data_IF_551897587691
#
_entry.id   IF_551897587691
#
_cell.length_a   1.000
_cell.length_b   1.000
_cell.length_c   1.000
_cell.angle_alpha   90.00
_cell.angle_beta   90.00
_cell.angle_gamma   90.00
#
_symmetry.space_group_name_H-M   'P 1'
#
loop_
_entity.id
_entity.type
_entity.pdbx_description
1 polymer ?
#
# COMPACT_ATOMS: atom_id res chain seq x y z
N UNK A 1 -16.64 25.21 5.45
CA UNK A 1 -15.79 25.22 6.31
C UNK A 1 -16.05 27.18 6.19
N UNK A 2 -15.84 27.57 7.71
CA UNK A 2 -16.40 28.85 8.00
C UNK A 2 -15.38 29.92 8.24
N UNK A 3 -14.70 29.44 8.90
CA UNK A 3 -13.17 30.42 9.25
C UNK A 3 -11.43 29.59 8.99
N UNK A 4 -12.00 28.14 8.69
CA UNK A 4 -10.91 27.73 7.81
C UNK A 4 -10.14 28.28 6.87
N UNK A 5 -8.46 28.27 6.65
CA UNK A 5 -7.96 28.87 4.98
C UNK A 5 -7.13 27.72 4.99
N UNK A 6 -6.52 27.85 3.30
CA UNK A 6 -5.83 26.84 2.67
C UNK A 6 -5.95 25.59 2.62
N UNK A 7 -7.35 25.57 2.39
CA UNK A 7 -7.88 23.70 2.28
C UNK A 7 -8.16 23.27 0.69
N UNK A 8 -8.11 22.10 -0.32
CA UNK A 8 -8.09 21.75 -1.04
C UNK A 8 -9.29 20.73 -0.69
N UNK A 9 -10.00 20.71 -1.77
CA UNK A 9 -11.37 19.90 -1.89
C UNK A 9 -11.78 19.31 -3.09
N UNK A 10 -11.58 17.72 -3.59
CA UNK A 10 -11.71 17.57 -4.84
C UNK A 10 -12.83 16.44 -4.77
N UNK A 11 -13.47 16.89 -5.06
CA UNK A 11 -15.07 15.25 -5.40
C UNK A 11 -15.94 15.73 -4.64
N UNK A 12 -17.08 14.79 -4.76
CA UNK A 12 -18.52 15.01 -4.52
C UNK A 12 -18.27 14.70 -2.21
N UNK A 13 -18.77 15.85 -2.10
CA UNK A 13 -18.78 16.20 -0.42
C UNK A 13 -17.22 15.93 0.14
N UNK A 14 -16.19 16.35 -0.62
CA UNK A 14 -14.75 16.35 0.13
C UNK A 14 -14.73 17.09 0.86
N UNK A 15 -14.44 17.08 2.31
CA UNK A 15 -14.02 17.88 3.48
C UNK A 15 -15.63 17.80 4.35
N UNK A 16 -16.73 16.84 3.55
CA UNK A 16 -18.25 17.09 4.39
C UNK A 16 -18.74 15.54 4.59
N UNK A 17 -18.90 15.06 5.29
CA UNK A 17 -19.10 13.28 5.39
C UNK A 17 -19.93 13.19 6.51
N UNK A 18 -18.98 12.31 7.81
CA UNK A 18 -18.94 12.20 8.90
C UNK A 18 -18.75 13.22 10.03
N UNK A 19 -17.89 13.64 9.60
CA UNK A 19 -17.40 15.30 10.19
C UNK A 19 -16.65 16.07 9.44
N UNK A 20 -17.33 17.97 9.07
CA UNK A 20 -16.88 18.64 8.53
C UNK A 20 -15.76 19.41 9.21
N UNK A 21 -14.75 19.90 7.78
CA UNK A 21 -14.25 20.47 8.39
C UNK A 21 -14.76 22.34 8.51
N UNK A 22 -14.78 22.55 9.60
CA UNK A 22 -15.22 24.03 9.52
C UNK A 22 -13.85 25.11 10.17
N UNK A 23 -12.96 24.79 10.96
CA UNK A 23 -12.24 25.87 11.46
C UNK A 23 -11.12 25.28 11.27
N UNK A 24 -10.35 23.79 10.38
CA UNK A 24 -9.25 23.34 10.25
C UNK A 24 -8.34 24.17 8.76
N UNK A 25 -7.44 24.07 9.00
CA UNK A 25 -6.65 24.52 7.91
C UNK A 25 -5.53 23.71 7.15
N UNK A 26 -5.06 23.79 6.69
CA UNK A 26 -3.75 23.38 5.57
C UNK A 26 -4.01 22.12 4.97
N UNK A 27 -5.65 21.60 4.72
CA UNK A 27 -5.83 19.88 4.66
C UNK A 27 -5.97 20.08 2.67
N UNK A 28 -5.70 18.81 2.79
CA UNK A 28 -6.24 18.27 1.20
C UNK A 28 -7.22 16.97 1.34
N UNK A 29 -8.59 17.20 0.92
CA UNK A 29 -9.05 16.07 0.77
C UNK A 29 -9.52 15.74 -0.97
N UNK A 30 -9.45 14.41 -1.40
CA UNK A 30 -9.25 14.44 -2.94
C UNK A 30 -10.46 12.90 -3.00
N UNK A 31 -11.45 12.96 -3.35
CA UNK A 31 -12.38 11.67 -3.36
C UNK A 31 -13.58 12.31 -2.78
N UNK A 32 -14.63 11.05 -3.43
CA UNK A 32 -16.01 11.12 -3.44
C UNK A 32 -16.05 10.70 -1.16
N UNK A 33 -16.69 11.52 -0.34
CA UNK A 33 -16.73 11.51 0.87
C UNK A 33 -15.13 11.52 1.54
N UNK A 34 -14.39 12.01 1.27
CA UNK A 34 -12.20 12.24 1.89
C UNK A 34 -13.20 13.18 3.06
N UNK A 35 -12.79 12.86 4.15
CA UNK A 35 -13.50 13.75 5.11
C UNK A 35 -13.00 13.89 6.48
N UNK A 36 -12.40 15.02 7.33
CA UNK A 36 -11.43 15.18 8.41
C UNK A 36 -12.06 14.01 9.26
N UNK A 37 -11.59 13.66 10.72
CA UNK A 37 -11.69 13.15 11.78
C UNK A 37 -12.47 13.89 12.55
N UNK A 38 -12.57 15.33 12.95
CA UNK A 38 -12.80 16.22 13.32
C UNK A 38 -12.86 18.08 12.72
N UNK A 39 -13.74 18.32 13.72
CA UNK A 39 -14.69 19.68 12.63
C UNK A 39 -13.41 20.95 12.20
N UNK A 40 -12.20 21.00 13.49
CA UNK A 40 -11.08 21.58 13.57
C UNK A 40 -9.83 20.95 12.94
N UNK A 41 -9.99 19.24 12.58
CA UNK A 41 -8.65 18.55 12.02
C UNK A 41 -8.02 19.72 10.49
N UNK A 42 -6.38 19.68 10.95
CA UNK A 42 -5.87 20.77 10.08
C UNK A 42 -4.44 19.50 9.69
N UNK A 43 -3.90 19.92 8.36
CA UNK A 43 -2.53 19.86 8.06
C UNK A 43 -2.90 18.19 7.65
N UNK A 44 -4.22 17.78 7.20
CA UNK A 44 -4.86 16.00 6.71
C UNK A 44 -4.48 16.36 5.54
N UNK A 45 -3.86 15.04 4.83
CA UNK A 45 -3.91 14.45 3.14
C UNK A 45 -4.75 13.42 3.23
N UNK A 46 -6.11 13.73 2.22
CA UNK A 46 -6.84 12.36 2.48
C UNK A 46 -6.83 12.31 1.46
N UNK A 47 -7.05 11.16 0.30
CA UNK A 47 -7.77 10.51 -0.75
C UNK A 47 -8.10 8.89 -0.59
N UNK A 48 -9.23 9.35 -1.11
CA UNK A 48 -10.09 7.95 -1.64
C UNK A 48 -11.64 8.44 -1.59
N UNK A 49 -12.21 6.66 -0.97
CA UNK A 49 -13.66 7.20 -0.92
C UNK A 49 -14.06 6.90 0.26
N UNK A 50 -14.84 7.94 1.30
CA UNK A 50 -15.57 7.54 2.49
C UNK A 50 -14.39 7.54 3.74
N UNK A 51 -13.12 7.98 3.38
CA UNK A 51 -12.15 7.56 4.22
C UNK A 51 -12.08 8.37 4.82
N UNK A 52 -11.52 8.71 6.55
CA UNK A 52 -11.17 9.77 7.37
C UNK A 52 -9.86 9.97 7.44
N UNK A 53 -9.34 11.29 7.78
CA UNK A 53 -8.16 11.53 7.98
C UNK A 53 -7.88 12.34 9.26
N UNK A 54 -6.80 12.34 10.10
CA UNK A 54 -6.62 12.98 11.25
C UNK A 54 -5.45 13.57 11.04
N UNK A 55 -5.65 14.76 11.82
CA UNK A 55 -4.13 15.98 12.25
C UNK A 55 -2.73 15.19 11.71
N UNK A 56 -2.21 15.93 10.74
CA UNK A 56 -0.96 15.57 10.54
C UNK A 56 -0.44 14.25 10.26
N UNK A 57 -1.35 13.75 9.35
CA UNK A 57 -1.36 12.49 8.76
C UNK A 57 -1.52 12.44 7.18
N UNK A 58 -0.89 11.32 6.92
CA UNK A 58 -1.55 11.34 5.18
C UNK A 58 -2.56 9.92 5.26
N UNK A 59 -3.42 10.01 4.82
CA UNK A 59 -4.43 8.39 4.79
C UNK A 59 -4.70 8.18 3.10
N UNK A 60 -5.04 7.37 2.78
CA UNK A 60 -5.64 6.40 1.75
C UNK A 60 -6.19 5.66 1.41
N UNK A 61 -7.67 4.90 1.68
CA UNK A 61 -7.88 3.81 0.91
C UNK A 61 -9.10 4.19 0.58
N UNK A 62 -10.00 3.35 1.12
CA UNK A 62 -11.51 3.07 0.73
C UNK A 62 -12.70 2.49 2.27
N UNK A 63 -13.11 3.87 2.81
CA UNK A 63 -14.07 3.31 4.02
C UNK A 63 -13.26 3.10 4.89
N UNK A 64 -13.16 1.98 6.03
CA UNK A 64 -12.05 1.51 6.89
C UNK A 64 -10.76 0.86 6.20
N UNK A 65 -10.99 0.28 4.91
CA UNK A 65 -9.88 -0.67 3.88
C UNK A 65 -9.04 0.65 4.01
N UNK A 66 -8.10 1.38 4.94
CA UNK A 66 -7.08 3.04 4.83
C UNK A 66 -5.41 2.28 5.30
N UNK A 67 -4.86 2.96 5.04
CA UNK A 67 -3.79 3.40 5.14
C UNK A 67 -3.33 3.96 5.31
N UNK A 68 -2.25 4.91 6.42
CA UNK A 68 -1.77 6.28 6.76
C UNK A 68 -0.45 6.16 7.22
N UNK A 69 -0.03 7.31 7.30
CA UNK A 69 1.34 7.50 7.51
C UNK A 69 1.26 8.81 8.22
N UNK A 70 2.24 9.25 9.52
CA UNK A 70 2.02 10.44 10.08
C UNK A 70 3.23 11.27 9.55
N UNK A 71 2.38 12.66 9.08
CA UNK A 71 4.10 13.56 8.56
C UNK A 71 5.35 13.66 9.02
N UNK A 72 6.30 13.02 8.61
CA UNK A 72 8.12 13.27 8.97
C UNK A 72 8.13 11.63 8.91
N UNK A 73 7.62 10.84 8.96
CA UNK A 73 7.51 9.30 9.51
C UNK A 73 7.51 8.67 7.87
N UNK A 74 8.41 7.61 8.20
CA UNK A 74 8.38 7.05 6.54
C UNK A 74 8.05 5.53 6.67
N UNK A 75 6.98 5.34 7.62
CA UNK A 75 6.42 3.68 7.52
C UNK A 75 4.37 4.41 7.34
N UNK A 76 3.98 3.36 6.72
CA UNK A 76 2.93 2.85 6.69
C UNK A 76 2.22 2.19 7.52
N UNK A 77 0.86 2.39 8.31
CA UNK A 77 0.24 1.70 9.35
C UNK A 77 -1.49 1.92 9.13
N UNK A 78 -2.12 -0.05 9.19
CA UNK A 78 -3.36 0.11 9.02
C UNK A 78 -3.57 0.03 10.54
N UNK A 79 -5.25 -0.43 10.31
CA UNK A 79 -5.62 -0.72 11.43
C UNK A 79 -5.45 -2.07 12.14
N UNK A 80 -5.17 -2.47 13.34
CA UNK A 80 -4.75 -3.71 13.52
C UNK A 80 -5.36 -4.28 14.63
N UNK A 81 -5.99 -3.31 15.90
CA UNK A 81 -6.96 -3.90 17.18
C UNK A 81 -7.40 -5.17 16.93
N UNK A 82 -7.14 -5.60 18.05
CA UNK A 82 -7.70 -6.68 18.28
C UNK A 82 -9.42 -7.10 18.25
N UNK A 83 -10.00 -5.71 18.38
CA UNK A 83 -11.52 -6.21 18.58
C UNK A 83 -12.29 -6.35 17.01
N UNK A 84 -11.41 -5.91 16.04
CA UNK A 84 -11.53 -6.54 14.71
C UNK A 84 -11.07 -8.05 14.16
N UNK A 85 -10.81 -9.03 15.34
CA UNK A 85 -9.81 -9.90 14.96
C UNK A 85 -10.75 -10.79 15.69
N UNK A 86 -10.59 -12.25 14.96
CA UNK A 86 -10.86 -12.89 15.77
C UNK A 86 -10.22 -14.54 15.63
N UNK A 87 -10.60 -15.44 16.28
CA UNK A 87 -9.90 -16.80 16.18
C UNK A 87 -8.03 -16.60 16.33
N UNK A 88 -7.79 -15.77 17.22
CA UNK A 88 -6.44 -15.62 16.83
C UNK A 88 -5.88 -16.33 17.79
N UNK A 89 -4.66 -16.78 16.82
CA UNK A 89 -3.53 -17.79 17.58
C UNK A 89 -2.26 -17.50 16.75
N UNK A 90 -1.48 -18.33 17.93
CA UNK A 90 0.20 -18.14 17.42
C UNK A 90 0.69 -18.68 16.23
N UNK A 91 1.31 -17.85 15.15
CA UNK A 91 1.54 -18.28 13.98
C UNK A 91 2.40 -19.33 14.04
N UNK A 92 2.76 -20.37 13.28
CA UNK A 92 3.70 -21.33 13.52
C UNK A 92 4.63 -20.78 12.78
N UNK A 93 4.61 -20.19 11.71
CA UNK A 93 5.73 -19.37 10.28
C UNK A 93 6.41 -18.44 11.36
N UNK A 94 7.72 -18.87 11.24
CA UNK A 94 8.70 -18.35 12.17
C UNK A 94 10.19 -18.44 11.27
N UNK A 95 10.98 -18.76 11.76
CA UNK A 95 12.22 -18.60 11.11
C UNK A 95 12.55 -19.59 10.27
N UNK A 96 11.75 -20.82 10.39
CA UNK A 96 12.18 -21.91 9.01
C UNK A 96 11.64 -21.06 7.77
N UNK A 97 10.49 -20.42 8.24
CA UNK A 97 9.99 -19.46 6.89
C UNK A 97 10.61 -18.47 5.93
N UNK A 98 11.68 -18.01 7.23
CA UNK A 98 12.53 -16.43 6.48
C UNK A 98 13.88 -17.43 6.13
N UNK A 99 14.21 -18.57 6.62
CA UNK A 99 15.93 -19.28 6.20
C UNK A 99 14.93 -19.63 5.20
N UNK A 100 14.06 -20.33 4.13
CA UNK A 100 13.90 -20.61 3.28
C UNK A 100 13.69 -19.93 2.05
N UNK A 101 13.35 -18.61 2.12
CA UNK A 101 13.39 -17.75 1.60
C UNK A 101 15.01 -17.43 0.45
N UNK A 102 15.51 -17.06 -0.61
CA UNK A 102 16.94 -16.92 -1.28
C UNK A 102 16.63 -15.78 -1.77
N UNK A 103 17.60 -14.67 -1.46
CA UNK A 103 18.02 -13.30 -1.61
C UNK A 103 18.47 -13.76 -2.97
N UNK A 104 18.51 -12.74 -4.19
CA UNK A 104 18.84 -12.95 -5.36
C UNK A 104 19.49 -11.73 -5.62
N UNK A 105 20.41 -11.62 -7.17
CA UNK A 105 20.71 -10.40 -7.76
C UNK A 105 20.43 -10.76 -8.68
N UNK A 106 20.58 -9.52 -9.83
CA UNK A 106 19.58 -9.12 -11.12
C UNK A 106 19.89 -8.38 -11.96
N UNK A 107 19.88 -7.65 -12.82
CA UNK A 107 19.58 -7.04 -13.90
C UNK A 107 18.32 -7.22 -14.64
N UNK A 108 18.05 -5.81 -14.54
CA UNK A 108 16.60 -5.53 -15.57
C UNK A 108 16.57 -6.29 -16.82
N UNK A 109 15.85 -6.91 -17.70
CA UNK A 109 15.41 -6.92 -18.91
C UNK A 109 15.71 -5.76 -19.72
N UNK A 110 14.90 -5.81 -21.24
CA UNK A 110 14.65 -4.39 -22.39
C UNK A 110 13.48 -5.04 -22.35
N UNK A 111 12.48 -3.51 -22.67
CA UNK A 111 11.29 -4.12 -22.55
C UNK A 111 11.02 -4.95 -23.77
N UNK A 112 11.72 -4.82 -24.67
CA UNK A 112 11.65 -6.03 -25.92
C UNK A 112 12.06 -7.55 -25.66
N UNK A 113 12.36 -8.18 -24.27
CA UNK A 113 12.66 -9.05 -23.40
C UNK A 113 11.56 -9.79 -22.84
N UNK A 114 10.58 -8.50 -22.64
CA UNK A 114 9.52 -9.20 -21.53
C UNK A 114 8.94 -9.62 -22.45
N UNK A 115 8.02 -10.69 -21.56
CA UNK A 115 6.48 -11.81 -22.23
C UNK A 115 5.75 -10.21 -23.10
N UNK A 116 4.89 -10.99 -24.09
CA UNK A 116 4.11 -9.86 -24.59
C UNK A 116 2.67 -9.61 -24.06
N UNK A 117 2.56 -10.93 -22.67
CA UNK A 117 1.45 -10.48 -22.29
C UNK A 117 1.73 -9.03 -21.15
N UNK A 118 2.89 -8.71 -20.99
CA UNK A 118 3.22 -7.59 -19.84
C UNK A 118 2.91 -6.49 -20.37
N UNK A 119 2.23 -5.69 -19.55
CA UNK A 119 1.93 -4.05 -19.51
C UNK A 119 2.83 -3.45 -20.10
N UNK A 120 4.28 -3.59 -19.55
CA UNK A 120 5.89 -2.86 -20.00
C UNK A 120 6.36 -3.34 -21.25
N UNK A 121 5.11 -4.11 -22.36
CA UNK A 121 6.61 -5.28 -23.30
C UNK A 121 6.28 -4.35 -24.30
N UNK A 122 7.31 -3.82 -24.87
CA UNK A 122 7.63 -2.86 -26.27
C UNK A 122 8.11 -3.74 -27.23
N UNK A 123 7.62 -3.86 -28.46
CA UNK A 123 8.46 -4.76 -29.23
C UNK A 123 9.88 -4.12 -29.81
N UNK A 124 10.80 -5.11 -30.28
CA UNK A 124 12.20 -4.71 -30.59
C UNK A 124 12.69 -3.26 -29.47
N UNK A 125 12.18 -3.24 -28.44
CA UNK A 125 12.56 -1.88 -27.77
C UNK A 125 14.34 -2.40 -26.66
N UNK A 126 15.12 -1.59 -27.03
CA UNK A 126 16.42 -1.90 -26.22
C UNK A 126 16.08 -1.31 -24.95
N UNK A 127 15.24 -0.20 -24.45
CA UNK A 127 14.93 0.46 -23.34
C UNK A 127 15.01 -0.63 -22.10
N UNK A 128 16.12 -0.32 -21.18
CA UNK A 128 15.96 -1.28 -20.11
C UNK A 128 14.61 -0.88 -18.99
N UNK A 129 14.37 -1.97 -18.13
CA UNK A 129 12.92 -1.93 -17.57
C UNK A 129 12.65 -0.45 -16.69
N UNK A 130 13.65 -0.54 -16.13
CA UNK A 130 13.79 -0.09 -14.64
C UNK A 130 14.95 0.88 -14.76
N UNK A 131 16.41 0.02 -14.19
CA UNK A 131 17.44 0.60 -14.32
C UNK A 131 18.72 -0.15 -14.77
N UNK A 132 19.79 -0.13 -15.22
CA UNK A 132 21.14 -0.55 -15.96
C UNK A 132 21.96 -1.18 -14.63
N UNK A 133 21.42 -1.45 -13.54
CA UNK A 133 22.02 -1.70 -12.06
C UNK A 133 22.24 -2.70 -11.89
N UNK A 134 23.02 -3.20 -10.94
CA UNK A 134 22.52 -4.78 -10.18
C UNK A 134 21.82 -4.77 -9.15
N UNK A 135 20.69 -5.12 -8.88
CA UNK A 135 19.34 -5.06 -7.96
C UNK A 135 19.33 -6.29 -6.99
N UNK A 136 18.86 -6.32 -6.00
CA UNK A 136 19.09 -7.07 -4.79
C UNK A 136 17.30 -7.11 -3.93
N UNK A 137 17.14 -8.40 -4.01
CA UNK A 137 15.90 -8.98 -3.58
C UNK A 137 15.24 -10.08 -3.53
N UNK A 138 14.18 -10.18 -3.68
CA UNK A 138 13.73 -11.27 -4.08
C UNK A 138 13.06 -12.14 -5.67
N UNK A 139 13.02 -13.04 -5.91
CA UNK A 139 11.61 -13.22 -6.73
C UNK A 139 11.01 -13.54 -6.74
N UNK A 140 10.00 -13.52 -6.95
CA UNK A 140 8.10 -13.26 -6.80
C UNK A 140 8.12 -14.79 -6.68
N UNK A 141 7.75 -16.11 -7.79
CA UNK A 141 8.07 -16.96 -8.15
C UNK A 141 8.65 -18.09 -7.30
N UNK A 142 9.97 -17.72 -6.50
CA UNK A 142 10.27 -18.22 -5.53
C UNK A 142 9.60 -17.74 -4.28
N UNK A 143 9.68 -17.10 -3.91
CA UNK A 143 8.98 -16.73 -2.48
C UNK A 143 7.42 -17.21 -2.84
N UNK A 144 6.91 -17.17 -4.11
CA UNK A 144 5.46 -18.09 -3.93
C UNK A 144 5.72 -19.57 -3.46
N UNK A 145 7.00 -20.33 -3.93
CA UNK A 145 6.66 -21.63 -3.80
C UNK A 145 6.91 -21.93 -2.41
N UNK A 146 7.84 -20.77 -1.62
CA UNK A 146 8.11 -20.97 -0.45
C UNK A 146 6.77 -20.86 0.52
N UNK A 147 6.14 -20.00 0.26
CA UNK A 147 4.43 -19.93 0.49
C UNK A 147 3.93 -20.79 0.63
N UNK A 148 3.81 -21.61 -0.57
CA UNK A 148 3.00 -22.78 -0.89
C UNK A 148 3.47 -23.99 0.20
N UNK A 149 5.01 -24.01 0.42
CA UNK A 149 5.18 -25.10 1.15
C UNK A 149 5.15 -24.94 2.83
N UNK A 150 4.43 -23.61 2.92
CA UNK A 150 3.92 -23.21 4.66
C UNK A 150 2.72 -23.10 4.58
N UNK A 151 1.90 -24.10 4.75
CA UNK A 151 0.76 -24.25 4.87
C UNK A 151 -0.22 -23.41 6.09
N UNK A 152 0.41 -22.93 7.11
CA UNK A 152 0.33 -22.47 7.84
C UNK A 152 -0.31 -20.46 7.79
N UNK A 153 0.78 -20.46 6.65
CA UNK A 153 0.72 -18.63 5.66
C UNK A 153 0.01 -19.07 4.83
N UNK A 154 0.17 -20.07 3.88
CA UNK A 154 -0.15 -20.14 2.33
C UNK A 154 -1.51 -19.36 2.06
N UNK A 155 -2.10 -18.68 2.72
CA UNK A 155 -3.75 -18.21 2.56
C UNK A 155 -3.98 -17.00 3.23
N UNK A 156 -3.64 -15.81 2.27
CA UNK A 156 -3.80 -14.60 3.07
C UNK A 156 -2.83 -13.86 3.37
N UNK A 157 -1.49 -14.97 3.53
CA UNK A 157 -0.16 -13.86 3.68
C UNK A 157 0.34 -12.84 2.68
N UNK A 158 -0.04 -11.49 2.66
CA UNK A 158 0.08 -10.28 1.53
C UNK A 158 1.97 -10.00 0.92
N UNK A 159 3.03 -11.32 1.45
CA UNK A 159 4.29 -10.97 1.27
C UNK A 159 4.24 -11.04 -0.51
N UNK A 160 3.35 -12.16 -1.48
CA UNK A 160 3.26 -12.10 -2.89
C UNK A 160 1.79 -11.85 -3.12
N UNK A 161 1.59 -11.31 -4.39
CA UNK A 161 0.37 -11.16 -5.16
C UNK A 161 1.04 -11.10 -6.62
N UNK A 162 -0.35 -11.19 -7.72
CA UNK A 162 -0.41 -11.31 -9.00
C UNK A 162 -0.97 -10.35 -9.20
N UNK A 163 -0.46 -9.68 -10.69
CA UNK A 163 -1.38 -8.75 -11.91
C UNK A 163 -2.05 -9.34 -12.46
N UNK A 164 -3.16 -8.36 -12.81
CA UNK A 164 -4.04 -9.00 -14.15
C UNK A 164 -3.05 -9.27 -15.67
N UNK A 165 -1.71 -8.84 -15.68
CA UNK A 165 -1.17 -8.81 -16.57
C UNK A 165 0.20 -10.12 -16.51
N UNK A 166 -0.03 -10.72 -15.32
CA UNK A 166 0.61 -12.72 -15.38
C UNK A 166 1.48 -11.68 -14.57
N UNK A 167 2.13 -10.91 -14.33
CA UNK A 167 3.67 -10.41 -13.83
C UNK A 167 3.27 -10.29 -11.60
N UNK A 168 4.24 -11.01 -11.34
CA UNK A 168 4.13 -11.05 -9.72
C UNK A 168 5.15 -10.37 -9.40
N UNK A 169 4.16 -9.65 -7.74
CA UNK A 169 5.08 -8.68 -7.16
C UNK A 169 5.29 -9.35 -6.05
N UNK A 170 6.53 -8.58 -4.82
CA UNK A 170 6.68 -9.44 -3.82
C UNK A 170 6.53 -7.52 -2.78
N UNK A 171 6.08 -7.70 -1.63
CA UNK A 171 5.46 -6.66 -0.32
C UNK A 171 6.63 -7.18 0.73
N UNK A 172 8.16 -6.70 0.48
CA UNK A 172 9.37 -7.03 1.41
C UNK A 172 8.69 -6.64 2.93
N UNK A 173 8.12 -5.84 2.86
CA UNK A 173 7.61 -4.88 4.07
C UNK A 173 7.03 -5.60 4.89
N UNK A 174 6.49 -7.14 4.40
CA UNK A 174 5.46 -7.84 4.88
C UNK A 174 6.00 -8.98 5.67
N UNK A 175 7.22 -8.93 5.31
CA UNK A 175 8.00 -9.84 6.58
C UNK A 175 8.65 -9.23 7.58
N UNK A 176 8.50 -7.89 8.12
CA UNK A 176 8.25 -7.38 9.25
C UNK A 176 6.89 -7.61 10.03
N UNK A 177 6.44 -7.67 11.47
CA UNK A 177 5.56 -8.35 11.48
C UNK A 177 4.85 -7.22 12.39
#
# INVERSE_FOLDING_TARGET
>A
VTTGSNNVFVGHRAGYYTNHLITGTTSTFVGSYAYPTADNSSACVVIGHAVGGADGYTTIGHGSSDIRAAHGNVTWSTVSDERYKKDITTSTAGLSFINDLTPRTWNYKTLGELPETFNAYEADSTQVFKNTQTNHGFIAQEVKAVIDNHSEIKDGFRLWDDREDGSQEVAEAALIP
#
